data_IF_202566147886
#
_entry.id   IF_202566147886
#
_cell.length_a   1.000
_cell.length_b   1.000
_cell.length_c   1.000
_cell.angle_alpha   90.00
_cell.angle_beta   90.00
_cell.angle_gamma   90.00
#
_symmetry.space_group_name_H-M   'P 1'
#
loop_
_entity.id
_entity.type
_entity.pdbx_description
1 polymer ?
#
# COMPACT_ATOMS: atom_id res chain seq x y z
N UNK A 1 -6.97 -33.04 -2.10
CA UNK A 1 -6.92 -32.48 -2.80
C UNK A 1 -7.76 -31.24 -2.27
N UNK A 2 -7.91 -31.13 -1.56
CA UNK A 2 -8.66 -30.71 -1.15
C UNK A 2 -8.15 -29.08 -1.42
N UNK A 3 -7.60 -28.95 -1.12
CA UNK A 3 -6.96 -27.89 -1.26
C UNK A 3 -6.63 -27.69 -2.43
N UNK A 4 -6.48 -27.88 -2.86
CA UNK A 4 -6.44 -27.26 -4.36
C UNK A 4 -7.86 -25.79 -4.21
N UNK A 5 -8.47 -26.69 -4.05
CA UNK A 5 -10.21 -26.27 -4.24
C UNK A 5 -9.75 -25.08 -3.30
N UNK A 6 -9.51 -24.77 -1.79
CA UNK A 6 -9.10 -23.75 -1.57
C UNK A 6 -7.92 -22.43 -1.98
N UNK A 7 -6.78 -23.31 -2.75
CA UNK A 7 -6.29 -22.62 -3.41
C UNK A 7 -6.73 -21.62 -4.48
N UNK A 8 -7.97 -21.84 -5.18
CA UNK A 8 -9.09 -21.61 -6.15
C UNK A 8 -9.95 -20.58 -5.30
N UNK A 9 -10.04 -20.77 -4.01
CA UNK A 9 -11.23 -20.02 -3.20
C UNK A 9 -9.93 -18.65 -2.83
N UNK A 10 -8.60 -18.61 -2.64
CA UNK A 10 -7.97 -17.67 -2.23
C UNK A 10 -6.85 -17.32 -3.02
N UNK A 11 -7.23 -17.15 -4.42
CA UNK A 11 -6.34 -16.88 -5.87
C UNK A 11 -6.21 -15.26 -5.53
N UNK A 12 -5.35 -15.63 -5.31
CA UNK A 12 -4.39 -13.73 -4.87
C UNK A 12 -3.70 -13.00 -6.72
N UNK A 13 -4.41 -11.89 -6.91
CA UNK A 13 -4.70 -11.48 -7.95
C UNK A 13 -3.27 -10.35 -7.82
N UNK A 14 -2.78 -10.31 -8.89
CA UNK A 14 -1.61 -9.47 -8.82
C UNK A 14 -1.61 -8.14 -10.08
N UNK A 15 -1.36 -6.75 -9.56
CA UNK A 15 -1.68 -5.59 -10.81
C UNK A 15 -1.41 -6.16 -11.93
N UNK A 16 -1.51 -5.56 -12.97
CA UNK A 16 -1.05 -5.41 -14.06
C UNK A 16 0.57 -4.62 -14.32
N UNK A 17 0.42 -3.67 -13.36
CA UNK A 17 1.60 -2.80 -13.73
C UNK A 17 3.23 -3.35 -12.65
N UNK A 18 2.67 -4.55 -11.86
CA UNK A 18 3.85 -5.26 -11.26
C UNK A 18 5.21 -5.62 -12.44
N UNK A 19 6.61 -5.10 -12.31
CA UNK A 19 7.26 -4.78 -12.72
C UNK A 19 7.98 -6.69 -13.12
N UNK A 20 8.48 -6.79 -13.92
CA UNK A 20 9.05 -8.42 -14.23
C UNK A 20 10.52 -8.51 -13.17
N UNK A 21 10.89 -8.08 -12.03
CA UNK A 21 11.89 -7.77 -11.21
C UNK A 21 11.33 -7.70 -9.86
N UNK A 22 12.35 -8.31 -9.07
CA UNK A 22 12.33 -8.31 -7.53
C UNK A 22 12.04 -6.28 -7.17
N UNK A 23 11.50 -6.54 -5.93
CA UNK A 23 11.17 -5.30 -5.46
C UNK A 23 12.44 -4.41 -4.92
N UNK A 24 12.81 -3.20 -5.20
CA UNK A 24 13.74 -2.11 -5.07
C UNK A 24 13.92 -1.95 -3.46
N UNK A 25 12.73 -2.57 -2.65
CA UNK A 25 12.77 -2.08 -1.00
C UNK A 25 11.93 -3.49 -0.42
N UNK A 26 12.43 -4.43 0.15
CA UNK A 26 11.57 -4.56 1.07
C UNK A 26 11.85 -4.96 2.31
N UNK A 27 10.40 -5.01 3.30
CA UNK A 27 10.69 -5.03 4.82
C UNK A 27 10.18 -6.39 4.82
N UNK A 28 10.63 -7.53 5.39
CA UNK A 28 9.96 -8.49 5.10
C UNK A 28 8.67 -9.15 6.38
N UNK A 29 8.19 -9.65 5.64
CA UNK A 29 6.74 -9.76 6.46
C UNK A 29 5.77 -9.01 6.60
N UNK A 30 6.32 -7.48 5.44
CA UNK A 30 5.57 -6.29 5.94
C UNK A 30 4.81 -5.44 4.97
N UNK A 31 6.13 -5.35 4.03
CA UNK A 31 5.77 -4.32 2.65
C UNK A 31 7.36 -4.84 2.08
N UNK A 32 6.20 -5.07 0.62
CA UNK A 32 7.60 -4.78 -0.70
C UNK A 32 7.12 -3.61 -1.73
N UNK A 33 8.12 -2.95 -2.01
CA UNK A 33 7.96 -1.57 -2.66
C UNK A 33 8.61 -1.49 -4.00
N UNK A 34 7.64 -1.28 -5.23
CA UNK A 34 8.54 -1.24 -6.41
C UNK A 34 8.60 0.57 -7.19
N UNK A 35 9.75 0.70 -7.41
CA UNK A 35 9.37 2.08 -7.77
C UNK A 35 9.26 2.20 -9.33
N UNK A 36 8.52 2.41 -9.87
CA UNK A 36 7.22 2.33 -11.28
C UNK A 36 8.23 3.76 -12.05
N UNK A 37 8.72 4.97 -11.63
CA UNK A 37 9.27 5.69 -12.33
C UNK A 37 10.51 5.96 -11.55
N UNK A 38 11.51 6.72 -12.52
CA UNK A 38 12.54 7.07 -11.74
C UNK A 38 12.30 8.21 -10.60
N UNK A 39 13.13 8.46 -9.89
CA UNK A 39 12.74 9.42 -8.67
C UNK A 39 13.00 11.03 -8.83
N UNK A 40 12.05 11.58 -8.72
CA UNK A 40 12.77 12.88 -8.90
C UNK A 40 12.47 13.99 -7.67
N UNK A 41 12.82 14.67 -7.32
CA UNK A 41 12.34 15.83 -6.41
C UNK A 41 10.80 16.45 -6.64
N UNK A 42 10.38 16.08 -7.67
CA UNK A 42 8.94 16.83 -7.71
C UNK A 42 7.78 15.18 -6.96
N UNK A 43 7.98 14.20 -6.98
CA UNK A 43 7.88 13.43 -6.30
C UNK A 43 7.92 11.87 -6.70
N UNK A 44 7.58 10.76 -6.53
CA UNK A 44 7.60 9.64 -7.03
C UNK A 44 6.42 8.57 -7.23
N UNK A 45 6.48 7.54 -8.10
CA UNK A 45 5.67 6.38 -7.86
C UNK A 45 6.01 4.96 -7.53
N UNK A 46 4.93 4.55 -6.32
CA UNK A 46 5.34 3.29 -6.34
C UNK A 46 4.46 2.22 -6.04
N UNK A 47 4.67 1.17 -6.67
CA UNK A 47 3.54 -0.39 -6.13
C UNK A 47 3.96 -0.93 -5.15
N UNK A 48 2.98 -0.75 -3.99
CA UNK A 48 3.31 -2.02 -2.75
C UNK A 48 2.77 -3.09 -2.71
N UNK A 49 3.25 -4.16 -1.99
CA UNK A 49 2.51 -5.08 -1.69
C UNK A 49 2.70 -4.61 -0.62
N UNK A 50 1.49 -4.52 0.75
CA UNK A 50 1.28 -4.65 1.85
C UNK A 50 0.67 -5.86 2.23
N UNK A 51 2.13 -6.65 3.08
CA UNK A 51 1.92 -7.62 4.18
C UNK A 51 0.98 -7.79 5.01
N UNK A 52 1.58 -6.99 5.81
CA UNK A 52 0.90 -7.00 7.37
C UNK A 52 0.89 -5.40 7.55
N UNK A 53 -0.26 -5.30 8.46
CA UNK A 53 -0.43 -4.07 9.11
C UNK A 53 0.62 -3.67 9.94
N UNK A 54 0.28 -2.02 9.83
CA UNK A 54 1.39 -1.33 11.21
C UNK A 54 0.89 -2.13 12.69
N UNK A 55 2.02 -1.77 13.17
CA UNK A 55 1.82 -1.85 14.46
C UNK A 55 1.31 -0.52 14.78
N UNK A 56 0.08 -0.53 16.04
CA UNK A 56 -0.11 0.29 16.57
C UNK A 56 0.26 1.07 16.76
N UNK A 57 1.02 2.12 16.02
CA UNK A 57 1.77 3.17 15.77
C UNK A 57 1.37 4.41 14.94
N UNK A 58 0.63 5.17 15.20
CA UNK A 58 0.54 6.04 14.54
C UNK A 58 1.33 7.09 14.27
N UNK A 59 1.30 7.05 12.63
CA UNK A 59 3.04 8.10 11.72
C UNK A 59 2.18 8.74 11.08
N UNK A 60 3.08 9.82 10.90
CA UNK A 60 3.03 10.65 9.31
C UNK A 60 3.75 10.34 8.06
N UNK A 61 4.06 11.03 7.02
CA UNK A 61 4.67 11.14 6.05
C UNK A 61 5.58 12.36 6.19
N UNK A 62 6.65 12.32 4.98
CA UNK A 62 7.21 13.47 4.76
C UNK A 62 6.81 13.97 3.64
N UNK A 63 5.91 13.47 2.56
CA UNK A 63 5.41 14.05 1.84
C UNK A 63 3.69 13.57 1.60
N UNK A 64 2.89 14.83 1.03
CA UNK A 64 1.71 14.49 0.40
C UNK A 64 1.64 13.34 -0.49
N UNK A 65 0.65 12.49 -0.34
CA UNK A 65 0.17 11.13 -1.30
C UNK A 65 -0.83 11.12 -1.57
N UNK A 66 -1.04 10.25 -2.60
CA UNK A 66 -2.80 9.83 -3.06
C UNK A 66 -2.09 7.71 -3.12
N UNK A 67 -3.00 7.78 -2.51
CA UNK A 67 -3.31 5.84 -2.72
C UNK A 67 -4.11 5.54 -3.50
N UNK A 68 -3.90 4.32 -4.55
CA UNK A 68 -5.54 3.95 -5.34
C UNK A 68 -5.10 2.11 -4.84
N UNK A 69 -5.86 1.57 -4.42
CA UNK A 69 -6.36 0.13 -3.95
C UNK A 69 -6.40 -0.79 -5.18
N UNK A 70 -5.34 -1.42 -5.73
CA UNK A 70 -5.38 -1.73 -6.71
C UNK A 70 -5.76 -3.39 -6.77
N UNK A 71 -5.24 -4.11 -5.48
CA UNK A 71 -6.31 -5.36 -5.25
C UNK A 71 -5.78 -5.44 -3.46
N UNK A 72 -7.07 -6.62 -3.10
CA UNK A 72 -7.24 -6.96 -1.68
C UNK A 72 -8.10 -5.41 -0.81
N UNK A 73 -7.17 -4.83 0.12
CA UNK A 73 -7.89 -4.12 0.92
C UNK A 73 -7.62 -3.83 2.18
N UNK A 74 -7.69 -2.66 3.47
CA UNK A 74 -7.12 -2.82 4.15
C UNK A 74 -8.17 -2.17 5.16
N UNK A 75 -7.66 -2.01 6.90
CA UNK A 75 -8.38 -1.05 7.79
C UNK A 75 -7.11 -0.58 7.78
N UNK A 76 -7.94 0.89 7.59
CA UNK A 76 -6.92 2.39 8.23
C UNK A 76 -7.59 3.04 9.44
N UNK A 77 -6.69 2.91 10.44
CA UNK A 77 -6.88 3.89 11.78
C UNK A 77 -6.50 5.43 11.19
N UNK A 78 -7.94 6.40 10.88
CA UNK A 78 -7.62 8.14 10.75
C UNK A 78 -7.61 8.57 12.02
N UNK A 79 -7.58 9.82 12.20
CA UNK A 79 -7.44 10.88 13.17
C UNK A 79 -9.43 11.03 13.22
N UNK A 80 -9.84 10.86 12.31
CA UNK A 80 -11.75 10.45 12.10
C UNK A 80 -12.33 9.04 12.32
N UNK A 81 -11.48 8.33 13.02
CA UNK A 81 -11.76 6.68 13.21
C UNK A 81 -11.14 6.03 11.59
N UNK A 82 -11.91 4.64 11.99
CA UNK A 82 -11.32 3.56 10.86
C UNK A 82 -12.33 3.92 9.91
N UNK A 83 -11.30 3.19 8.99
CA UNK A 83 -11.94 3.59 7.59
C UNK A 83 -11.69 1.87 7.25
N UNK A 84 -12.61 1.91 6.06
CA UNK A 84 -12.35 0.26 5.25
C UNK A 84 -11.92 0.84 3.89
N UNK A 85 -10.31 0.29 3.18
CA UNK A 85 -10.09 0.80 2.26
C UNK A 85 -10.51 -0.55 1.09
N UNK A 86 -10.73 -0.74 0.11
CA UNK A 86 -11.55 -1.55 -0.75
C UNK A 86 -10.75 -0.62 -2.21
N UNK A 87 -10.71 -2.49 -2.64
CA UNK A 87 -10.31 -2.49 -4.54
C UNK A 87 -10.80 -1.00 -4.67
N UNK A 88 -10.25 -0.44 -5.90
CA UNK A 88 -10.98 0.79 -6.64
C UNK A 88 -10.47 2.16 -5.67
N UNK A 89 -10.62 2.00 -4.75
CA UNK A 89 -10.51 3.32 -3.86
C UNK A 89 -9.30 4.21 -4.52
N UNK A 90 -9.21 5.11 -4.22
CA UNK A 90 -8.23 6.45 -4.31
C UNK A 90 -8.55 7.48 -3.21
N UNK A 91 -7.40 7.67 -2.65
CA UNK A 91 -7.71 8.66 -1.57
C UNK A 91 -6.52 9.55 -1.33
N UNK A 92 -6.10 10.63 -1.13
CA UNK A 92 -5.54 11.38 -0.39
C UNK A 92 -5.01 11.36 0.47
N UNK A 93 -3.77 11.48 1.23
CA UNK A 93 -2.90 12.21 2.35
C UNK A 93 -2.01 13.23 2.17
N UNK A 94 -2.19 14.31 3.16
CA UNK A 94 -1.80 15.14 3.33
C UNK A 94 -0.11 14.70 4.36
N UNK A 95 0.48 15.04 4.05
CA UNK A 95 1.90 14.89 4.53
C UNK A 95 1.85 14.68 6.30
N UNK A 96 1.38 15.53 6.60
CA UNK A 96 1.10 15.65 8.53
C UNK A 96 -0.20 14.81 8.97
N UNK A 97 -0.95 14.52 7.71
CA UNK A 97 -1.97 13.65 8.64
C UNK A 97 -1.47 11.75 9.34
N UNK A 98 -2.09 11.64 10.59
CA UNK A 98 -1.54 10.37 11.35
C UNK A 98 -2.69 9.69 10.76
N UNK A 99 -1.91 8.65 10.81
CA UNK A 99 -2.90 7.17 10.40
C UNK A 99 -2.06 6.14 10.53
N UNK A 100 -2.51 5.50 10.92
CA UNK A 100 -1.92 3.41 10.70
C UNK A 100 -3.00 2.42 10.03
N UNK A 101 -2.13 1.73 9.79
CA UNK A 101 -2.71 0.31 8.87
C UNK A 101 -3.24 -0.50 9.95
N UNK A 102 -4.20 -0.95 10.30
CA UNK A 102 -4.55 -2.35 11.43
C UNK A 102 -4.91 -3.34 10.87
N UNK A 103 -5.01 -3.87 9.73
CA UNK A 103 -5.47 -5.50 9.20
C UNK A 103 -5.52 -5.18 8.01
N UNK A 104 -4.79 -6.44 7.16
CA UNK A 104 -4.64 -6.24 6.18
C UNK A 104 -5.15 -7.61 4.89
N UNK A 105 -6.12 -7.60 4.10
CA UNK A 105 -6.33 -8.47 3.55
C UNK A 105 -5.35 -9.17 2.46
N UNK A 106 -4.81 -10.92 2.74
CA UNK A 106 -3.96 -11.27 1.43
C UNK A 106 -4.01 -10.42 0.05
N UNK A 107 -2.81 -10.33 0.04
CA UNK A 107 -2.51 -9.87 -1.44
C UNK A 107 -3.20 -8.76 -1.76
N UNK A 108 -2.65 -7.56 -0.99
CA UNK A 108 -3.41 -6.41 -0.98
C UNK A 108 -2.08 -5.27 -1.65
N UNK A 109 -2.55 -4.84 -3.06
CA UNK A 109 -1.51 -3.82 -3.58
C UNK A 109 -2.13 -2.91 -3.62
N UNK A 110 -1.40 -1.81 -3.34
CA UNK A 110 -1.28 -0.34 -3.87
C UNK A 110 -0.63 0.47 -4.70
N UNK A 111 -0.83 1.33 -5.04
CA UNK A 111 -0.33 2.68 -6.33
C UNK A 111 -0.47 3.97 -5.88
N UNK A 112 0.94 3.80 -5.24
CA UNK A 112 1.35 5.54 -4.31
C UNK A 112 2.28 6.39 -5.01
N UNK A 113 1.13 7.55 -5.26
CA UNK A 113 1.75 8.75 -6.35
C UNK A 113 2.39 9.68 -5.19
N UNK A 114 3.38 10.47 -4.70
CA UNK A 114 3.95 11.16 -3.47
C UNK A 114 4.06 12.60 -4.43
N UNK A 115 3.89 13.89 -3.20
CA UNK A 115 4.25 14.93 -3.75
C UNK A 115 5.34 15.07 -3.35
N UNK A 116 6.17 16.36 -3.96
CA UNK A 116 7.63 17.00 -3.37
C UNK A 116 7.47 16.48 -1.61
N UNK A 117 9.06 16.28 -1.71
CA UNK A 117 8.93 16.46 0.08
C UNK A 117 9.16 17.37 0.99
N UNK A 118 8.16 17.39 1.83
CA UNK A 118 7.97 18.69 2.48
C UNK A 118 8.80 18.96 4.07
N UNK A 119 9.30 17.93 4.40
CA UNK A 119 10.42 17.84 5.16
C UNK A 119 11.44 16.73 5.17
N UNK A 120 12.41 17.07 6.15
CA UNK A 120 12.84 15.70 6.11
C UNK A 120 12.41 14.40 7.36
#
# INVERSE_FOLDING_TARGET
MLDLRMSSAVKVRVPDCLPGRLPDMELVGYLERWCLAPRSAGGNLYLHHIIAGDEAVVHDHPWDFQSEILEGGYLEMTCDGPVERRKGDVFSKRAEALHYIMTVRPGTWTRITTGPKTRD
#
